data_IF_578556977091
#
_entry.id   IF_578556977091
#
_cell.length_a   1.000
_cell.length_b   1.000
_cell.length_c   1.000
_cell.angle_alpha   90.00
_cell.angle_beta   90.00
_cell.angle_gamma   90.00
#
_symmetry.space_group_name_H-M   'P 1'
#
loop_
_entity.id
_entity.type
_entity.pdbx_description
1 polymer ?
#
# COMPACT_ATOMS: atom_id res chain seq x y z
N UNK A 1 10.75 -19.48 -20.82
CA UNK A 1 9.98 -21.08 -21.70
C UNK A 1 9.83 -21.87 -19.82
N UNK A 2 10.70 -22.06 -19.35
CA UNK A 2 10.50 -22.66 -18.09
C UNK A 2 9.45 -22.16 -16.74
N UNK A 3 9.51 -21.00 -16.92
CA UNK A 3 8.49 -20.36 -16.13
C UNK A 3 7.15 -20.23 -16.31
N UNK A 4 6.83 -20.29 -17.31
CA UNK A 4 5.37 -20.02 -17.52
C UNK A 4 4.99 -21.33 -17.37
N UNK A 5 5.77 -22.41 -17.62
CA UNK A 5 5.00 -23.83 -17.80
C UNK A 5 4.83 -23.86 -16.21
N UNK A 6 4.97 -23.57 -15.59
CA UNK A 6 5.25 -23.67 -13.58
C UNK A 6 3.84 -22.64 -13.28
N UNK A 7 3.54 -21.91 -13.89
CA UNK A 7 2.89 -21.11 -13.70
C UNK A 7 1.59 -21.76 -14.39
N UNK A 8 1.40 -22.42 -15.59
CA UNK A 8 -0.20 -22.78 -15.78
C UNK A 8 -0.69 -23.81 -15.46
N UNK A 9 0.38 -24.61 -14.26
CA UNK A 9 0.12 -25.79 -13.60
C UNK A 9 -0.64 -25.55 -12.27
N UNK A 10 0.37 -24.27 -11.51
CA UNK A 10 -0.17 -23.48 -10.12
C UNK A 10 -1.82 -22.80 -10.54
N UNK A 11 -2.01 -22.46 -11.54
CA UNK A 11 -3.57 -22.10 -12.25
C UNK A 11 -4.78 -23.24 -12.28
N UNK A 12 -4.52 -24.42 -12.22
CA UNK A 12 -5.35 -25.49 -12.62
C UNK A 12 -5.53 -25.99 -11.64
N UNK A 13 -4.06 -26.01 -10.70
CA UNK A 13 -4.75 -26.57 -9.23
C UNK A 13 -5.37 -25.62 -8.14
N UNK A 14 -4.91 -24.29 -8.43
CA UNK A 14 -5.54 -23.40 -7.63
C UNK A 14 -7.13 -22.87 -7.86
N UNK A 15 -7.90 -23.23 -9.03
CA UNK A 15 -9.25 -23.17 -10.07
C UNK A 15 -9.62 -24.80 -9.34
N UNK A 16 -8.90 -25.98 -8.84
CA UNK A 16 -9.37 -26.77 -8.19
C UNK A 16 -9.20 -27.09 -7.04
N UNK A 17 -8.93 -26.27 -5.98
CA UNK A 17 -8.62 -25.92 -4.72
C UNK A 17 -10.21 -25.17 -4.65
N UNK A 18 -10.38 -23.79 -5.43
CA UNK A 18 -11.57 -23.19 -5.09
C UNK A 18 -12.88 -23.67 -5.44
N UNK A 19 -12.53 -25.13 -5.95
CA UNK A 19 -14.40 -25.66 -6.61
C UNK A 19 -14.60 -26.29 -5.32
N UNK A 20 -13.73 -26.80 -4.48
CA UNK A 20 -13.61 -27.87 -3.64
C UNK A 20 -14.20 -26.78 -1.75
N UNK A 21 -13.65 -25.96 -2.20
CA UNK A 21 -14.43 -24.89 -0.67
C UNK A 21 -16.34 -24.37 -1.17
N UNK A 22 -16.87 -24.69 0.17
CA UNK A 22 -18.58 -24.09 0.34
C UNK A 22 -18.23 -22.82 -0.13
N UNK A 23 -19.52 -22.50 -0.99
CA UNK A 23 -19.94 -21.12 -1.39
C UNK A 23 -19.54 -20.15 -0.81
N UNK A 24 -20.40 -19.72 0.57
CA UNK A 24 -19.87 -18.72 1.46
C UNK A 24 -18.82 -18.37 1.94
N UNK A 25 -17.69 -19.30 1.62
CA UNK A 25 -15.91 -19.15 2.02
C UNK A 25 -15.55 -18.63 0.79
N UNK A 26 -16.11 -18.60 -0.46
CA UNK A 26 -15.62 -18.69 -1.77
C UNK A 26 -15.71 -17.23 -2.10
N UNK A 27 -16.26 -16.43 -1.09
CA UNK A 27 -15.93 -14.93 -1.71
C UNK A 27 -14.60 -14.21 -0.62
N UNK A 28 -14.06 -14.75 0.57
CA UNK A 28 -13.54 -14.35 1.26
C UNK A 28 -11.98 -15.36 0.80
N UNK A 29 -12.32 -16.02 0.26
CA UNK A 29 -11.25 -17.18 -0.23
C UNK A 29 -10.44 -16.37 -1.51
N UNK A 30 -11.43 -15.95 -2.63
CA UNK A 30 -11.27 -15.32 -3.67
C UNK A 30 -11.10 -13.40 -3.34
N UNK A 31 -11.50 -12.91 -1.75
CA UNK A 31 -10.75 -11.93 -1.96
C UNK A 31 -9.04 -12.02 -0.88
N UNK A 32 -8.87 -13.44 -0.38
CA UNK A 32 -7.32 -13.04 0.06
C UNK A 32 -6.82 -13.90 -1.06
N UNK A 33 -7.20 -14.50 -2.37
CA UNK A 33 -6.55 -14.61 -3.77
C UNK A 33 -6.31 -13.14 -4.46
N UNK A 34 -7.23 -12.30 -4.32
CA UNK A 34 -6.57 -11.04 -4.82
C UNK A 34 -5.74 -10.31 -4.26
N UNK A 35 -5.20 -10.70 -3.05
CA UNK A 35 -4.28 -9.98 -2.12
C UNK A 35 -3.01 -10.43 -2.55
N UNK A 36 -3.05 -12.01 -2.83
CA UNK A 36 -2.08 -12.85 -3.04
C UNK A 36 -1.27 -13.07 -4.72
N UNK A 37 -2.52 -13.17 -5.00
CA UNK A 37 -1.71 -13.23 -7.06
C UNK A 37 -1.52 -11.85 -7.67
N UNK A 38 -0.10 -11.81 -7.24
CA UNK A 38 0.78 -10.65 -7.99
C UNK A 38 1.18 -11.49 -9.53
N UNK A 39 -0.39 -11.89 -10.10
CA UNK A 39 0.16 -12.15 -11.48
C UNK A 39 0.62 -10.82 -12.42
N UNK A 40 1.84 -10.73 -13.17
CA UNK A 40 2.36 -9.64 -13.99
C UNK A 40 1.51 -9.59 -15.30
N UNK A 41 0.31 -9.23 -15.06
CA UNK A 41 -0.43 -8.87 -15.86
C UNK A 41 0.50 -8.18 -17.20
N UNK A 42 0.58 -7.86 -18.63
CA UNK A 42 0.71 -6.78 -19.39
C UNK A 42 0.03 -5.42 -19.05
N UNK A 43 1.00 -4.43 -19.26
CA UNK A 43 0.27 -2.98 -18.97
C UNK A 43 -0.72 -2.81 -19.83
N UNK A 44 -1.93 -2.49 -19.33
CA UNK A 44 -2.75 -2.16 -20.12
C UNK A 44 -2.69 -0.74 -20.11
N UNK A 45 -2.85 -0.18 -21.04
CA UNK A 45 -2.68 1.56 -21.77
C UNK A 45 -3.82 2.04 -20.61
N UNK A 46 -3.60 2.83 -20.16
CA UNK A 46 -4.37 3.95 -19.11
C UNK A 46 -5.00 4.79 -20.43
N UNK A 47 -6.39 4.42 -20.05
CA UNK A 47 -7.27 5.37 -21.02
C UNK A 47 -7.08 6.64 -19.93
N UNK A 48 -7.50 7.95 -20.98
CA UNK A 48 -7.44 9.34 -19.97
C UNK A 48 -8.81 9.27 -19.19
N UNK A 49 -10.25 8.51 -19.36
CA UNK A 49 -11.15 8.50 -18.44
C UNK A 49 -10.38 7.75 -17.20
N UNK A 50 -9.46 6.47 -17.45
CA UNK A 50 -9.40 6.07 -16.16
C UNK A 50 -8.01 7.09 -15.12
N UNK A 51 -7.70 8.00 -15.97
CA UNK A 51 -6.24 8.80 -15.78
C UNK A 51 -7.26 9.83 -14.66
N UNK A 52 -8.11 10.22 -15.45
CA UNK A 52 -8.88 10.85 -14.48
C UNK A 52 -10.00 10.25 -13.06
N UNK A 53 -10.18 8.87 -13.39
CA UNK A 53 -10.92 8.37 -12.35
C UNK A 53 -9.44 8.38 -10.89
N UNK A 54 -8.19 7.62 -11.49
CA UNK A 54 -7.49 7.88 -10.57
C UNK A 54 -6.93 9.06 -9.53
N UNK A 55 -7.14 9.91 -10.51
CA UNK A 55 -6.98 11.54 -9.70
C UNK A 55 -8.08 11.87 -8.67
N UNK A 56 -8.85 11.23 -9.18
CA UNK A 56 -10.24 11.35 -8.35
C UNK A 56 -10.43 10.48 -7.05
N UNK A 57 -9.70 9.65 -7.25
CA UNK A 57 -9.65 8.44 -5.58
C UNK A 57 -8.72 9.12 -5.23
N UNK A 58 -7.61 9.70 -6.01
CA UNK A 58 -6.34 10.37 -5.08
C UNK A 58 -6.81 11.27 -3.93
N UNK A 59 -7.51 12.28 -4.94
CA UNK A 59 -8.40 13.53 -4.03
C UNK A 59 -8.82 13.33 -2.63
N UNK A 60 -9.84 11.75 -3.42
CA UNK A 60 -10.79 11.61 -2.55
C UNK A 60 -10.06 11.02 -0.86
N UNK A 61 -9.34 9.94 -1.62
CA UNK A 61 -8.02 9.47 -0.48
C UNK A 61 -7.51 10.56 0.41
N UNK A 62 -6.93 12.03 -0.15
CA UNK A 62 -6.66 12.75 0.50
C UNK A 62 -7.48 13.58 1.41
N UNK A 63 -8.50 13.71 0.83
CA UNK A 63 -9.95 14.45 1.58
C UNK A 63 -10.32 13.89 3.25
N UNK A 64 -10.15 12.63 2.85
CA UNK A 64 -10.02 11.32 3.76
C UNK A 64 -9.01 11.34 5.23
N UNK A 65 -8.32 11.59 4.49
CA UNK A 65 -6.96 11.60 4.94
C UNK A 65 -6.90 13.01 6.13
N UNK A 66 -6.79 14.18 5.24
CA UNK A 66 -7.71 15.05 5.72
C UNK A 66 -8.34 15.41 7.21
N UNK A 67 -9.57 14.63 6.80
CA UNK A 67 -10.32 14.60 7.78
C UNK A 67 -10.32 14.02 8.75
N UNK A 68 -9.55 12.49 8.58
CA UNK A 68 -9.36 11.87 9.54
C UNK A 68 -7.98 12.29 10.37
N UNK A 69 -6.90 13.19 9.96
CA UNK A 69 -5.97 13.95 11.06
C UNK A 69 -6.65 15.26 11.51
N UNK A 70 -7.44 15.86 10.93
CA UNK A 70 -7.94 17.01 11.92
C UNK A 70 -9.36 16.41 12.85
N UNK A 71 -9.44 15.02 12.68
CA UNK A 71 -10.90 15.39 13.75
C UNK A 71 -10.61 13.76 14.12
N UNK A 72 -9.15 13.15 14.29
CA UNK A 72 -9.16 11.87 15.05
C UNK A 72 -7.47 12.26 15.60
N UNK A 73 -6.32 12.56 14.83
CA UNK A 73 -5.23 12.45 15.25
C UNK A 73 -4.62 14.11 16.22
N UNK A 74 -5.05 15.05 15.65
CA UNK A 74 -5.03 16.30 15.89
C UNK A 74 -5.42 16.92 17.33
N UNK A 75 -6.29 16.12 17.84
CA UNK A 75 -7.20 16.15 19.53
C UNK A 75 -6.42 16.06 20.02
N UNK A 76 -5.40 14.62 19.38
CA UNK A 76 -4.62 13.70 20.58
C UNK A 76 -2.96 14.00 20.36
N UNK A 77 -2.96 15.16 19.90
CA UNK A 77 -1.20 15.98 19.27
C UNK A 77 -0.41 14.95 18.58
N UNK A 78 -1.28 14.37 17.69
CA UNK A 78 -0.60 13.78 16.26
C UNK A 78 -1.13 13.86 15.18
N UNK A 79 -0.06 13.18 14.32
CA UNK A 79 -0.68 13.59 13.14
C UNK A 79 -0.55 12.93 12.25
N UNK A 80 -1.51 12.44 11.27
CA UNK A 80 -1.26 11.45 9.83
C UNK A 80 -0.77 11.63 8.48
N UNK A 81 -0.39 13.25 8.47
CA UNK A 81 -0.02 13.39 7.35
C UNK A 81 1.70 13.03 7.21
N UNK A 82 1.61 12.76 5.66
CA UNK A 82 3.27 12.63 5.50
C UNK A 82 3.50 13.06 3.94
N UNK A 83 4.40 13.86 3.79
CA UNK A 83 4.61 13.50 2.37
C UNK A 83 4.82 12.27 1.35
N UNK A 84 5.58 11.59 2.07
CA UNK A 84 5.71 9.62 1.58
C UNK A 84 4.38 9.28 0.72
N UNK A 85 2.98 9.78 1.90
CA UNK A 85 2.03 9.17 1.47
C UNK A 85 1.09 9.47 0.42
N UNK A 86 2.02 10.57 -0.65
CA UNK A 86 1.21 11.01 -1.93
C UNK A 86 1.60 10.21 -2.61
N UNK A 87 3.01 9.23 -2.74
CA UNK A 87 3.54 8.39 -3.36
C UNK A 87 2.71 7.00 -3.17
N UNK A 88 2.43 6.84 -1.63
CA UNK A 88 1.25 5.50 -1.85
C UNK A 88 -0.03 5.61 -1.95
N UNK A 89 -0.97 7.12 -2.49
CA UNK A 89 -1.60 7.30 -3.12
C UNK A 89 -1.62 7.31 -4.45
N UNK A 90 -0.25 7.50 -5.32
CA UNK A 90 -0.12 6.89 -5.99
C UNK A 90 -0.32 5.93 -7.10
N UNK A 91 0.57 5.31 -5.86
CA UNK A 91 0.56 3.45 -6.18
C UNK A 91 -0.98 2.92 -6.23
N UNK A 92 -1.54 2.87 -5.01
CA UNK A 92 -2.67 2.83 -4.78
C UNK A 92 -4.17 3.04 -5.84
N UNK A 93 -4.08 4.15 -6.15
CA UNK A 93 -4.64 4.29 -7.06
C UNK A 93 -4.39 4.40 -8.56
N UNK A 94 -3.82 4.41 -9.10
CA UNK A 94 -2.89 4.59 -10.42
C UNK A 94 -2.56 2.64 -10.65
N UNK A 95 -2.13 2.10 -9.84
CA UNK A 95 -1.46 0.95 -9.81
C UNK A 95 -1.87 0.28 -8.89
N UNK A 96 -3.05 0.21 -8.69
CA UNK A 96 -3.78 -1.25 -7.46
C UNK A 96 -3.14 -2.38 -7.59
N UNK A 97 -3.38 -3.08 -8.44
CA UNK A 97 -2.67 -4.37 -9.16
C UNK A 97 -0.91 -4.76 -8.33
N UNK A 98 -0.18 -3.44 -8.78
CA UNK A 98 0.94 -3.78 -8.98
C UNK A 98 1.46 -4.37 -6.86
N UNK A 99 1.95 -5.47 -6.92
CA UNK A 99 3.21 -6.17 -5.87
C UNK A 99 3.34 -4.83 -4.33
N UNK A 100 3.79 -3.68 -4.81
CA UNK A 100 4.25 -2.81 -4.01
C UNK A 100 2.86 -2.02 -3.45
N UNK A 101 1.74 -2.17 -4.28
CA UNK A 101 0.24 -1.78 -4.06
C UNK A 101 -0.38 -2.72 -2.92
N UNK A 102 -0.49 -3.84 -2.98
CA UNK A 102 -0.97 -4.59 -1.93
C UNK A 102 -0.90 -4.45 -0.55
N UNK A 103 -1.90 -4.47 0.15
CA UNK A 103 -1.79 -4.00 1.71
C UNK A 103 -0.98 -4.92 2.73
N UNK A 104 -0.69 -5.81 2.03
CA UNK A 104 0.78 -6.74 3.20
C UNK A 104 1.76 -5.73 2.81
N UNK A 105 2.25 -5.35 1.31
CA UNK A 105 3.99 -4.57 1.48
C UNK A 105 3.59 -3.13 1.81
N UNK A 106 1.98 -2.74 1.66
CA UNK A 106 1.92 -1.29 2.30
C UNK A 106 1.90 -0.77 3.92
N UNK A 107 0.70 -1.80 4.69
CA UNK A 107 1.44 -1.87 6.33
C UNK A 107 2.83 -2.62 6.34
N UNK A 108 3.01 -3.39 5.76
CA UNK A 108 4.40 -4.09 6.20
C UNK A 108 5.96 -3.55 5.98
N UNK A 109 5.81 -2.36 5.01
CA UNK A 109 6.80 -1.40 4.83
C UNK A 109 7.02 -0.50 5.58
N UNK A 110 5.84 0.19 5.92
CA UNK A 110 5.83 1.00 7.19
C UNK A 110 5.93 1.11 8.45
N UNK A 111 5.38 -0.06 8.92
CA UNK A 111 6.14 -0.80 9.72
C UNK A 111 7.32 -0.93 10.15
N UNK A 112 8.39 -2.03 8.93
CA UNK A 112 9.22 -2.14 8.87
C UNK A 112 10.18 -0.25 9.20
N UNK A 113 9.74 0.39 8.11
CA UNK A 113 10.83 1.71 8.18
C UNK A 113 10.22 2.54 9.40
N UNK A 114 9.87 2.32 10.04
CA UNK A 114 8.86 2.77 11.28
C UNK A 114 10.22 2.12 12.65
N UNK A 115 9.78 0.83 12.27
CA UNK A 115 10.74 0.27 13.41
C UNK A 115 12.39 0.49 13.14
N UNK A 116 13.23 0.49 11.75
CA UNK A 116 14.07 0.57 11.47
C UNK A 116 14.72 2.24 12.08
N UNK A 117 13.74 2.93 11.60
CA UNK A 117 14.25 4.67 12.02
C UNK A 117 14.15 4.60 13.28
N UNK A 118 13.36 3.95 14.23
CA UNK A 118 13.37 4.34 15.72
C UNK A 118 14.52 3.69 16.19
N UNK A 119 15.04 2.87 15.65
CA UNK A 119 16.54 2.44 16.27
C UNK A 119 18.00 3.13 16.15
N UNK A 120 17.58 3.48 14.77
CA UNK A 120 18.48 4.33 14.10
C UNK A 120 18.38 5.55 15.12
N UNK A 121 17.44 6.24 15.16
CA UNK A 121 17.23 7.42 15.92
C UNK A 121 17.74 7.73 17.20
N UNK A 122 17.43 6.01 17.96
CA UNK A 122 17.70 5.86 19.50
C UNK A 122 19.34 5.78 19.29
N UNK A 123 20.45 5.33 18.30
CA UNK A 123 21.45 5.56 18.45
C UNK A 123 22.23 6.69 18.07
N UNK A 124 21.22 7.87 18.25
CA UNK A 124 22.00 9.11 18.10
C UNK A 124 23.44 9.19 16.88
N UNK A 125 23.08 8.32 15.90
CA UNK A 125 24.07 8.29 14.42
C UNK A 125 23.94 9.86 14.34
N UNK A 126 25.06 10.73 14.46
CA UNK A 126 24.96 12.55 14.27
C UNK A 126 25.19 12.65 12.41
N UNK A 127 26.09 12.18 12.08
CA UNK A 127 26.05 12.16 10.76
C UNK A 127 25.90 11.41 9.68
N UNK A 128 25.02 9.91 9.68
CA UNK A 128 24.71 9.02 8.79
C UNK A 128 23.75 8.54 8.75
N UNK A 129 22.57 8.83 9.70
CA UNK A 129 21.55 8.48 9.95
C UNK A 129 20.38 7.97 8.92
N UNK A 130 20.43 8.81 8.06
CA UNK A 130 19.50 8.53 6.75
C UNK A 130 19.93 7.54 6.16
N UNK A 131 20.96 7.66 5.79
CA UNK A 131 21.46 6.50 4.79
C UNK A 131 21.58 5.03 5.31
N UNK A 132 21.26 5.10 6.52
CA UNK A 132 21.33 3.57 8.14
C UNK A 132 20.46 3.14 7.47
N UNK A 133 19.72 4.08 7.86
CA UNK A 133 17.97 3.99 7.82
C UNK A 133 17.31 3.62 6.52
N UNK A 134 17.91 3.95 5.39
CA UNK A 134 16.85 4.03 4.09
C UNK A 134 17.98 1.92 3.67
N UNK A 135 18.99 2.29 4.37
CA UNK A 135 19.85 0.57 3.48
C UNK A 135 19.03 -0.44 4.20
N UNK A 136 18.93 -0.31 5.61
CA UNK A 136 18.65 -1.18 6.52
C UNK A 136 16.72 -1.14 6.45
N UNK A 137 15.99 -0.47 5.55
CA UNK A 137 14.80 -0.57 5.56
C UNK A 137 14.53 -1.50 4.54
N UNK A 138 15.17 -0.84 3.38
CA UNK A 138 15.07 -1.67 1.67
C UNK A 138 15.74 -3.18 2.11
N UNK A 139 17.01 -3.24 2.98
CA UNK A 139 17.23 -4.81 3.03
C UNK A 139 16.25 -5.13 3.94
N UNK A 140 15.42 -5.19 4.93
CA UNK A 140 14.47 -5.55 5.25
C UNK A 140 12.84 -5.81 4.87
N UNK A 141 12.57 -5.12 4.36
CA UNK A 141 11.58 -5.32 3.12
C UNK A 141 11.65 -6.16 1.79
N UNK A 142 13.16 -6.42 1.58
CA UNK A 142 13.44 -7.44 0.14
C UNK A 142 13.85 -8.41 1.18
N UNK A 143 13.90 -8.61 1.89
CA UNK A 143 14.00 -10.06 3.13
C UNK A 143 12.53 -10.49 3.12
N UNK A 144 12.11 -10.09 3.76
CA UNK A 144 10.43 -10.04 4.08
C UNK A 144 9.27 -9.65 2.98
N UNK A 145 10.17 -9.78 1.87
CA UNK A 145 8.78 -9.95 0.50
C UNK A 145 8.09 -8.77 0.67
N UNK A 146 8.46 -7.42 1.03
CA UNK A 146 7.00 -6.59 1.40
C UNK A 146 7.68 -5.04 0.81
N UNK A 147 8.41 -5.13 0.28
CA UNK A 147 8.88 -3.94 -0.87
C UNK A 147 7.93 -3.00 -1.59
N UNK A 148 8.13 -1.67 -0.16
CA UNK A 148 6.84 -0.91 -0.36
C UNK A 148 7.70 0.56 -0.93
N UNK A 149 8.32 0.93 -1.90
CA UNK A 149 9.33 2.12 -2.24
C UNK A 149 8.83 3.81 -1.27
N UNK A 150 7.10 3.71 -1.18
CA UNK A 150 7.25 5.21 -0.44
C UNK A 150 7.78 4.68 1.29
N UNK A 151 7.94 3.87 1.47
CA UNK A 151 8.34 3.47 2.92
C UNK A 151 9.62 3.76 3.25
N UNK A 152 10.60 3.42 1.85
CA UNK A 152 11.90 3.95 2.14
C UNK A 152 11.98 5.50 2.44
N UNK A 153 11.60 6.24 1.03
CA UNK A 153 11.43 7.69 1.50
C UNK A 153 10.85 8.50 3.12
N UNK A 154 10.19 7.66 4.09
CA UNK A 154 9.45 7.61 4.99
C UNK A 154 10.29 7.53 6.17
N UNK A 155 11.49 6.46 6.00
CA UNK A 155 12.19 6.04 6.93
C UNK A 155 13.34 7.27 6.55
N UNK A 156 13.93 7.52 5.21
CA UNK A 156 14.71 8.64 5.61
C UNK A 156 13.78 9.95 6.04
N UNK A 157 12.81 10.43 5.54
CA UNK A 157 12.11 11.83 6.64
C UNK A 157 11.86 11.39 7.67
N UNK A 158 11.82 10.67 8.60
CA UNK A 158 12.11 10.36 9.78
C UNK A 158 12.94 10.51 11.09
N UNK A 159 13.98 9.93 9.87
CA UNK A 159 14.91 10.15 10.85
C UNK A 159 16.16 11.15 10.77
N UNK A 160 15.39 12.17 9.74
CA UNK A 160 16.27 13.60 9.26
C UNK A 160 14.83 14.61 10.43
N UNK A 161 13.50 14.38 10.46
CA UNK A 161 12.97 15.28 12.09
C UNK A 161 13.70 14.95 12.71
N UNK A 162 14.25 13.59 13.26
CA UNK A 162 15.01 13.31 14.70
C UNK A 162 13.08 13.00 15.44
N UNK A 163 12.31 12.74 14.86
CA UNK A 163 11.07 12.34 15.67
C UNK A 163 10.98 11.55 16.85
N UNK A 164 9.82 11.47 17.80
CA UNK A 164 9.93 10.57 18.57
C UNK A 164 9.08 9.45 18.36
N UNK A 165 9.88 8.06 18.88
CA UNK A 165 8.73 6.57 18.47
C UNK A 165 7.36 6.90 18.34
N UNK A 166 6.62 7.60 19.52
CA UNK A 166 5.09 7.37 18.81
C UNK A 166 4.15 8.66 17.97
N UNK A 167 5.63 8.79 17.58
CA UNK A 167 5.01 10.07 16.26
C UNK A 167 5.70 9.14 14.91
N UNK A 168 6.02 8.13 14.73
CA UNK A 168 6.61 7.46 14.24
C UNK A 168 5.68 6.05 13.42
N UNK A 169 5.12 5.50 13.76
CA UNK A 169 3.79 4.39 13.75
C UNK A 169 2.46 5.40 13.64
N UNK A 170 2.17 6.24 14.14
CA UNK A 170 1.24 7.69 14.23
C UNK A 170 1.03 7.80 12.18
N UNK A 171 2.01 8.55 11.68
CA UNK A 171 1.35 9.02 10.90
C UNK A 171 1.82 7.87 9.87
N UNK A 172 2.88 7.68 9.30
CA UNK A 172 2.87 6.03 8.28
C UNK A 172 2.09 5.63 8.26
N UNK A 173 1.61 4.49 9.31
CA UNK A 173 0.62 3.66 9.68
C UNK A 173 -0.74 4.09 9.35
N UNK A 174 -1.25 4.97 10.26
CA UNK A 174 -2.63 5.59 10.11
C UNK A 174 -2.68 5.93 9.09
N UNK A 175 -1.81 6.95 8.60
CA UNK A 175 -2.17 7.51 7.15
C UNK A 175 -2.57 6.52 6.02
N UNK A 176 -1.33 5.51 5.79
CA UNK A 176 -1.78 4.39 5.12
C UNK A 176 -2.51 3.43 5.38
N UNK A 177 -3.02 2.96 6.17
CA UNK A 177 -4.75 2.69 6.72
C UNK A 177 -5.80 3.22 6.28
N UNK A 178 -6.21 4.54 6.59
CA UNK A 178 -7.13 5.59 5.73
C UNK A 178 -7.19 5.67 4.65
N UNK A 179 -5.94 5.56 3.48
CA UNK A 179 -6.19 5.69 2.53
C UNK A 179 -6.22 4.20 2.07
N UNK A 180 -6.02 3.08 2.38
CA UNK A 180 -6.30 1.45 1.83
C UNK A 180 -7.16 1.34 2.06
N UNK A 181 -8.02 2.11 3.10
CA UNK A 181 -9.67 2.02 3.31
C UNK A 181 -10.47 2.55 2.36
N UNK A 182 -9.66 3.97 2.06
CA UNK A 182 -10.42 4.84 0.99
C UNK A 182 -10.25 4.24 -0.16
N UNK A 183 -9.19 3.39 -0.82
CA UNK A 183 -8.86 2.95 -2.40
C UNK A 183 -9.77 1.90 -2.08
N UNK A 184 -9.98 1.12 -1.28
CA UNK A 184 -11.34 -0.40 -1.35
C UNK A 184 -12.28 0.47 -1.68
N UNK A 185 -12.60 1.02 -0.67
CA UNK A 185 -14.41 1.61 -1.09
C UNK A 185 -14.42 2.00 -2.54
N UNK A 186 -13.28 2.85 -3.14
CA UNK A 186 -13.37 3.51 -4.13
C UNK A 186 -13.36 2.78 -5.69
N UNK A 187 -12.84 1.53 -5.47
CA UNK A 187 -12.60 0.36 -5.93
C UNK A 187 -13.81 -0.28 -6.37
N UNK A 188 -14.26 -0.43 -5.03
CA UNK A 188 -15.88 -0.81 -4.89
C UNK A 188 -16.63 0.01 -5.90
N UNK A 189 -16.93 1.29 -5.68
CA UNK A 189 -17.80 2.20 -6.40
C UNK A 189 -17.63 2.07 -7.79
N UNK A 190 -16.59 2.49 -8.03
CA UNK A 190 -15.58 1.90 -9.84
C UNK A 190 -16.04 1.18 -10.21
N UNK A 191 -16.16 -0.26 -9.41
CA UNK A 191 -16.34 -1.50 -10.52
C UNK A 191 -18.40 -1.54 -10.47
N UNK A 192 -18.72 -0.95 -9.74
CA UNK A 192 -20.41 -0.84 -9.76
C UNK A 192 -21.05 -0.23 -10.86
N UNK A 193 -20.11 1.27 -10.93
CA UNK A 193 -20.41 2.75 -11.65
C UNK A 193 -20.40 2.38 -13.45
N UNK A 194 -18.89 1.68 -13.34
CA UNK A 194 -17.92 1.14 -14.81
C UNK A 194 -18.98 0.86 -15.82
N UNK A 195 -19.59 -0.73 -15.49
CA UNK A 195 -20.71 -1.34 -16.49
C UNK A 195 -21.91 -0.56 -17.28
N UNK A 196 -22.00 0.54 -15.88
CA UNK A 196 -23.57 0.89 -16.70
C UNK A 196 -23.31 2.32 -17.19
N UNK A 197 -22.36 2.56 -17.38
CA UNK A 197 -21.90 4.08 -18.67
C UNK A 197 -21.38 3.28 -19.72
N UNK A 198 -20.67 2.16 -19.63
CA UNK A 198 -20.43 1.63 -21.27
C UNK A 198 -22.04 0.56 -22.44
N UNK A 199 -22.77 1.11 -21.21
CA UNK A 199 -24.30 0.48 -21.74
C UNK A 199 -24.96 1.85 -22.65
N UNK A 200 -24.39 2.80 -22.45
CA UNK A 200 -25.21 3.44 -23.07
C UNK A 200 -23.58 4.59 -24.00
#
# INVERSE_FOLDING_TARGET
YNCEQKLKGSDKDLKLALKILPTKFQDIAVAALFVTSSTTRGTKTTTTMDAIFNGLGAALGFAALHAANDYIFKPQDLGCLCPPLGAVAVLLFSMPMAPASQPKAVIGGHLIAGAVSCAVVMMELPQYGEMAAVALTITLMSMLEMTHPPAGAYAFLYVNKGMKPIGMLAPGLAGACVLICTQQVFLRIKAAVLPKLKKH
#
